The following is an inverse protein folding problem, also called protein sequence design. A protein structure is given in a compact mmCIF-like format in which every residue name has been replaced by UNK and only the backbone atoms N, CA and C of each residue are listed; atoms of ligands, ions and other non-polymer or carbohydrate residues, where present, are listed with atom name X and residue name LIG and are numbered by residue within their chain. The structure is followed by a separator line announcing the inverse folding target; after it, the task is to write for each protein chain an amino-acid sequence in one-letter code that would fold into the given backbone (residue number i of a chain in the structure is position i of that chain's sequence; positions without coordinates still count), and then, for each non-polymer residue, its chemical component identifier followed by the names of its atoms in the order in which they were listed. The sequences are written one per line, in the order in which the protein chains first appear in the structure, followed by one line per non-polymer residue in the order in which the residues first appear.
data_IF_860391391190
#
_entry.id   IF_860391391190
#
_cell.length_a   1.000
_cell.length_b   1.000
_cell.length_c   1.000
_cell.angle_alpha   90.00
_cell.angle_beta   90.00
_cell.angle_gamma   90.00
#
_symmetry.space_group_name_H-M   'P 1'
#
loop_
_entity.id
_entity.type
_entity.pdbx_description
1 polymer ?
#
# COMPACT_ATOMS: atom_id res chain seq x y z
N UNK A 1 -58.12 -30.63 -16.23
CA UNK A 1 -57.56 -30.34 -15.73
C UNK A 1 -56.50 -30.03 -16.68
N UNK A 2 -55.72 -28.90 -15.77
CA UNK A 2 -54.54 -27.76 -16.88
C UNK A 2 -53.29 -27.91 -16.23
N UNK A 3 -52.76 -28.71 -16.87
CA UNK A 3 -51.04 -29.31 -16.13
C UNK A 3 -50.21 -27.78 -16.24
N UNK A 4 -49.85 -27.07 -14.61
CA UNK A 4 -48.99 -26.36 -14.82
C UNK A 4 -48.02 -26.86 -15.02
N UNK A 5 -47.52 -25.91 -15.81
CA UNK A 5 -45.70 -26.03 -16.59
C UNK A 5 -44.78 -25.46 -15.05
N UNK A 6 -44.19 -26.25 -14.63
CA UNK A 6 -43.69 -25.40 -14.17
C UNK A 6 -42.10 -24.98 -15.00
N UNK A 7 -41.78 -23.66 -14.90
CA UNK A 7 -40.89 -22.84 -15.19
C UNK A 7 -39.45 -23.60 -14.92
N UNK A 8 -38.15 -23.48 -15.77
CA UNK A 8 -37.04 -24.22 -15.10
C UNK A 8 -36.13 -23.11 -14.42
N UNK A 9 -37.03 -22.06 -13.53
CA UNK A 9 -36.10 -21.26 -12.69
C UNK A 9 -36.32 -21.49 -11.36
N UNK A 10 -36.44 -22.56 -10.96
CA UNK A 10 -36.68 -23.27 -9.53
C UNK A 10 -36.02 -24.39 -8.90
N UNK A 11 -34.73 -25.15 -8.59
CA UNK A 11 -33.75 -26.20 -8.31
C UNK A 11 -33.36 -26.08 -9.41
N UNK A 12 -32.19 -24.87 -9.31
CA UNK A 12 -30.83 -25.72 -9.46
C UNK A 12 -30.06 -26.09 -8.10
N UNK A 13 -29.87 -27.44 -7.91
CA UNK A 13 -29.43 -27.76 -6.62
C UNK A 13 -28.04 -27.48 -6.93
N UNK A 14 -27.37 -26.56 -6.00
CA UNK A 14 -26.49 -27.30 -5.41
C UNK A 14 -25.34 -28.01 -5.92
N UNK A 15 -24.94 -27.87 -6.76
CA UNK A 15 -23.85 -28.61 -7.67
C UNK A 15 -22.45 -27.90 -6.92
N UNK A 16 -21.81 -28.53 -6.09
CA UNK A 16 -20.80 -28.58 -5.68
C UNK A 16 -19.17 -27.76 -6.28
N UNK A 17 -18.96 -26.96 -6.43
CA UNK A 17 -17.75 -26.49 -7.31
C UNK A 17 -16.53 -27.83 -7.61
N UNK A 18 -16.02 -27.91 -8.77
CA UNK A 18 -15.21 -29.51 -8.78
C UNK A 18 -14.09 -29.04 -7.93
N UNK A 19 -13.09 -30.15 -7.58
CA UNK A 19 -12.51 -29.83 -6.26
C UNK A 19 -12.73 -29.38 -5.00
N UNK A 20 -13.38 -29.32 -4.93
CA UNK A 20 -14.34 -28.40 -3.34
C UNK A 20 -15.25 -29.42 -2.84
N UNK A 21 -15.39 -29.50 -1.55
CA UNK A 21 -16.39 -29.96 -0.51
C UNK A 21 -17.29 -29.14 -0.01
N UNK A 22 -18.79 -29.53 -0.24
CA UNK A 22 -19.67 -28.12 0.15
C UNK A 22 -20.00 -29.44 1.60
N UNK A 23 -20.84 -28.53 2.62
CA UNK A 23 -21.38 -29.04 3.57
C UNK A 23 -22.65 -28.24 4.33
N UNK A 24 -23.44 -28.47 3.42
CA UNK A 24 -25.12 -27.78 3.79
C UNK A 24 -25.36 -27.51 5.21
N UNK A 25 -24.79 -28.57 6.21
CA UNK A 25 -25.61 -28.55 7.15
C UNK A 25 -24.80 -27.27 8.21
N UNK A 26 -23.07 -27.35 7.97
CA UNK A 26 -22.58 -26.11 8.66
C UNK A 26 -21.95 -24.95 7.30
N UNK A 27 -22.51 -24.79 6.56
CA UNK A 27 -22.99 -23.46 5.38
C UNK A 27 -21.49 -23.43 5.05
N UNK A 28 -20.45 -24.45 4.82
CA UNK A 28 -18.99 -23.95 4.17
C UNK A 28 -18.65 -25.18 3.24
N UNK A 29 -18.08 -24.24 2.67
CA UNK A 29 -17.34 -24.72 1.10
C UNK A 29 -16.05 -24.91 0.98
N UNK A 30 -15.15 -26.03 1.29
CA UNK A 30 -13.87 -26.31 1.38
C UNK A 30 -13.87 -26.93 0.47
N UNK A 31 -12.31 -25.65 -0.60
CA UNK A 31 -11.41 -26.44 -1.16
C UNK A 31 -10.11 -26.75 -1.10
N UNK A 32 -9.72 -27.84 -1.66
CA UNK A 32 -8.24 -27.92 -0.93
C UNK A 32 -7.79 -28.96 -2.24
N UNK A 33 -7.44 -28.42 -3.23
CA UNK A 33 -6.96 -29.01 -4.79
C UNK A 33 -5.95 -27.98 -5.30
N UNK A 34 -5.06 -28.71 -5.74
CA UNK A 34 -3.54 -28.34 -6.02
C UNK A 34 -3.64 -27.34 -7.64
N UNK A 35 -4.98 -28.01 -8.13
CA UNK A 35 -5.21 -27.68 -10.08
C UNK A 35 -6.38 -26.03 -10.05
N UNK A 36 -7.08 -25.44 -9.04
CA UNK A 36 -7.10 -24.21 -8.95
C UNK A 36 -6.34 -23.22 -9.05
N UNK A 37 -6.68 -22.43 -10.60
CA UNK A 37 -6.24 -21.18 -10.63
C UNK A 37 -6.80 -20.23 -10.17
N UNK A 38 -7.96 -19.94 -9.55
CA UNK A 38 -9.31 -19.20 -10.01
C UNK A 38 -9.97 -19.85 -8.63
N UNK A 39 -10.66 -18.84 -7.78
CA UNK A 39 -11.64 -18.70 -7.10
C UNK A 39 -12.78 -19.32 -7.53
N UNK A 40 -13.71 -20.48 -7.65
CA UNK A 40 -15.08 -21.12 -8.45
C UNK A 40 -16.08 -20.04 -8.31
N UNK A 41 -16.49 -19.89 -9.54
CA UNK A 41 -17.93 -18.83 -9.62
C UNK A 41 -18.98 -19.32 -8.75
N UNK A 42 -19.15 -20.79 -8.99
CA UNK A 42 -20.66 -21.99 -8.87
C UNK A 42 -20.55 -21.59 -7.46
N UNK A 43 -20.25 -21.29 -6.25
CA UNK A 43 -19.99 -21.40 -4.82
C UNK A 43 -21.85 -21.38 -4.82
N UNK A 44 -22.36 -22.29 -3.74
CA UNK A 44 -23.52 -22.61 -3.70
C UNK A 44 -24.13 -20.83 -2.64
N UNK A 45 -25.25 -20.52 -2.70
CA UNK A 45 -25.74 -19.49 -2.14
C UNK A 45 -25.71 -19.34 -0.90
N UNK A 46 -26.13 -20.93 -0.09
CA UNK A 46 -26.58 -20.67 1.47
C UNK A 46 -25.24 -20.54 2.42
N UNK A 47 -24.06 -20.75 1.21
CA UNK A 47 -22.29 -20.72 1.92
C UNK A 47 -21.94 -19.54 2.76
N UNK A 48 -21.79 -19.57 4.37
CA UNK A 48 -21.28 -18.78 5.02
C UNK A 48 -19.65 -18.67 5.78
N UNK A 49 -18.91 -20.03 5.31
CA UNK A 49 -17.91 -19.94 5.60
C UNK A 49 -17.18 -20.67 3.89
N UNK A 50 -16.23 -19.83 3.45
CA UNK A 50 -15.39 -20.13 2.54
C UNK A 50 -14.16 -20.51 2.88
N UNK A 51 -13.42 -21.93 2.19
CA UNK A 51 -12.38 -22.24 2.66
C UNK A 51 -11.61 -22.82 1.45
N UNK A 52 -10.63 -21.68 1.32
CA UNK A 52 -9.96 -22.03 -0.14
C UNK A 52 -8.40 -21.66 0.09
N UNK A 53 -7.82 -23.13 0.68
CA UNK A 53 -6.50 -23.45 0.94
C UNK A 53 -5.46 -24.51 -0.12
N UNK A 54 -4.42 -23.72 -0.74
CA UNK A 54 -3.01 -24.79 -1.25
C UNK A 54 -3.39 -24.43 -2.78
N UNK A 55 -4.28 -23.57 -3.34
CA UNK A 55 -4.37 -23.46 -4.74
C UNK A 55 -3.31 -22.46 -5.41
N UNK A 56 -3.17 -22.39 -6.76
CA UNK A 56 -2.18 -21.74 -7.51
C UNK A 56 -3.00 -20.33 -7.88
N UNK A 57 -4.09 -19.58 -7.14
CA UNK A 57 -4.86 -18.57 -7.26
C UNK A 57 -3.72 -17.57 -6.62
N UNK A 58 -3.55 -16.68 -8.22
CA UNK A 58 -3.12 -15.23 -8.29
C UNK A 58 -3.44 -14.27 -8.39
N UNK A 59 -4.73 -13.59 -8.70
CA UNK A 59 -5.28 -12.83 -8.26
C UNK A 59 -7.02 -12.98 -7.44
N UNK A 60 -7.51 -11.76 -6.69
CA UNK A 60 -8.84 -11.01 -6.39
C UNK A 60 -9.06 -10.29 -7.51
N UNK A 61 -10.01 -10.39 -8.21
CA UNK A 61 -10.89 -9.61 -8.95
C UNK A 61 -11.96 -9.24 -8.28
N UNK A 62 -12.56 -7.73 -8.71
CA UNK A 62 -13.91 -7.09 -8.05
C UNK A 62 -15.16 -8.56 -8.38
N UNK A 63 -15.35 -9.02 -9.29
CA UNK A 63 -16.39 -9.44 -9.66
C UNK A 63 -16.10 -11.17 -8.70
N UNK A 64 -15.35 -11.97 -8.08
CA UNK A 64 -14.57 -12.92 -7.45
C UNK A 64 -15.71 -13.21 -6.49
N UNK A 65 -16.50 -12.27 -5.74
CA UNK A 65 -17.48 -12.22 -4.49
C UNK A 65 -18.43 -12.04 -4.55
N UNK A 66 -19.16 -11.57 -6.18
CA UNK A 66 -20.49 -10.76 -5.96
C UNK A 66 -21.71 -11.29 -5.66
N UNK A 67 -21.60 -12.89 -5.72
CA UNK A 67 -22.84 -13.66 -5.39
C UNK A 67 -22.94 -13.89 -4.23
N UNK A 68 -21.90 -14.02 -3.28
CA UNK A 68 -21.82 -14.64 -2.19
C UNK A 68 -22.13 -13.40 -0.97
N UNK A 69 -23.19 -13.03 -1.46
CA UNK A 69 -23.91 -12.00 0.12
C UNK A 69 -23.73 -12.00 1.10
N UNK A 70 -23.84 -13.57 1.41
CA UNK A 70 -24.41 -13.98 3.15
C UNK A 70 -22.96 -14.47 3.77
N UNK A 71 -21.82 -14.55 2.89
CA UNK A 71 -20.24 -15.14 3.38
C UNK A 71 -20.32 -14.26 4.61
N UNK A 72 -19.52 -14.82 5.47
CA UNK A 72 -19.21 -14.21 6.94
C UNK A 72 -17.70 -14.55 7.26
N UNK A 73 -17.02 -15.58 6.57
CA UNK A 73 -16.03 -15.73 7.04
C UNK A 73 -15.49 -16.39 5.59
N UNK A 74 -14.31 -15.69 5.18
CA UNK A 74 -13.04 -16.08 3.40
C UNK A 74 -12.11 -16.35 4.44
N UNK A 75 -11.34 -18.13 3.89
CA UNK A 75 -10.15 -18.30 4.36
C UNK A 75 -9.52 -18.34 2.91
N UNK A 76 -8.81 -17.90 2.50
CA UNK A 76 -7.83 -17.41 1.40
C UNK A 76 -6.03 -17.86 1.67
N UNK A 77 -5.52 -18.75 3.10
CA UNK A 77 -4.40 -18.65 3.30
C UNK A 77 -3.70 -19.94 2.28
N UNK A 78 -2.60 -19.60 2.21
CA UNK A 78 -1.50 -20.77 1.92
C UNK A 78 -2.08 -20.78 -0.11
N UNK A 79 -1.97 -19.43 -0.66
CA UNK A 79 -2.78 -19.15 -1.76
C UNK A 79 -0.70 -18.84 -2.50
N UNK A 80 -1.27 -18.00 -3.45
CA UNK A 80 -0.36 -17.55 -4.36
C UNK A 80 -0.74 -16.30 -5.25
N UNK A 81 -1.39 -15.25 -3.99
CA UNK A 81 -2.45 -14.44 -3.79
C UNK A 81 -1.17 -13.07 -4.49
N UNK A 82 -0.69 -12.24 -5.51
CA UNK A 82 -0.02 -11.12 -5.80
C UNK A 82 -1.05 -10.19 -6.14
N UNK A 83 -2.26 -10.11 -5.78
CA UNK A 83 -2.92 -8.68 -6.26
C UNK A 83 -4.43 -8.65 -5.94
N UNK A 84 -4.92 -7.74 -5.22
CA UNK A 84 -5.86 -7.40 -4.85
C UNK A 84 -6.75 -6.33 -5.88
N UNK A 85 -7.68 -6.72 -6.34
CA UNK A 85 -8.35 -5.17 -7.28
C UNK A 85 -9.39 -4.64 -5.99
N UNK A 86 -9.28 -3.18 -6.85
CA UNK A 86 -10.80 -2.68 -5.92
C UNK A 86 -12.32 -3.30 -6.11
N UNK A 87 -12.19 -2.94 -4.77
CA UNK A 87 -13.97 -2.90 -4.59
C UNK A 87 -14.07 -4.87 -4.78
N UNK A 88 -12.87 -5.57 -4.24
CA UNK A 88 -13.14 -6.90 -4.36
C UNK A 88 -14.10 -7.38 -3.31
N UNK A 89 -13.93 -7.07 -2.26
CA UNK A 89 -14.91 -7.80 -1.19
C UNK A 89 -16.51 -6.35 -0.88
N UNK A 90 -16.81 -5.17 -1.97
CA UNK A 90 -17.79 -4.51 -1.63
C UNK A 90 -19.07 -5.25 -1.28
N UNK A 91 -18.99 -6.33 -2.33
CA UNK A 91 -20.80 -6.98 -2.05
C UNK A 91 -21.09 -7.60 -0.71
N UNK A 92 -19.71 -7.86 0.23
CA UNK A 92 -19.93 -9.00 1.62
C UNK A 92 -20.22 -8.32 2.53
N UNK A 93 -21.45 -7.57 2.67
CA UNK A 93 -21.92 -6.92 3.54
C UNK A 93 -22.14 -7.90 5.52
N UNK A 94 -21.46 -8.79 5.54
CA UNK A 94 -21.58 -9.92 6.88
C UNK A 94 -20.22 -10.16 7.10
N UNK A 95 -19.50 -9.88 6.08
CA UNK A 95 -18.13 -10.74 6.23
C UNK A 95 -17.10 -10.13 7.96
N UNK A 96 -17.10 -11.11 8.23
CA UNK A 96 -16.42 -10.40 10.04
C UNK A 96 -15.37 -11.08 9.56
N UNK A 97 -14.48 -11.81 9.09
CA UNK A 97 -13.26 -12.61 9.14
C UNK A 97 -12.71 -12.64 7.64
N UNK A 98 -11.54 -12.15 7.63
CA UNK A 98 -11.00 -12.69 6.18
C UNK A 98 -9.79 -13.22 6.76
N UNK A 99 -8.82 -13.75 6.10
CA UNK A 99 -7.58 -14.79 6.00
C UNK A 99 -7.68 -14.45 4.85
N UNK A 100 -6.45 -13.97 4.62
CA UNK A 100 -5.41 -14.16 3.78
C UNK A 100 -4.11 -14.03 4.00
N UNK A 101 -3.81 -15.39 4.98
CA UNK A 101 -2.09 -15.30 5.02
C UNK A 101 -1.61 -16.35 4.70
N UNK A 102 -0.22 -16.35 4.55
CA UNK A 102 0.71 -17.05 3.91
C UNK A 102 0.44 -17.01 2.39
N UNK A 103 0.22 -15.45 1.56
CA UNK A 103 -0.04 -15.32 0.24
C UNK A 103 1.86 -14.62 -0.01
N UNK A 104 1.47 -14.11 -1.05
CA UNK A 104 2.46 -13.14 -1.47
C UNK A 104 2.25 -11.81 -2.25
N UNK A 105 1.08 -11.00 -1.76
CA UNK A 105 0.88 -9.72 -2.19
C UNK A 105 1.78 -8.69 -2.62
N UNK A 106 1.75 -8.46 -3.44
CA UNK A 106 2.90 -7.34 -3.91
C UNK A 106 2.29 -6.38 -4.83
N UNK A 107 1.09 -6.21 -4.79
CA UNK A 107 -0.30 -4.73 -5.11
C UNK A 107 -1.34 -5.03 -4.39
N UNK A 108 -1.61 -4.41 -4.21
CA UNK A 108 -3.20 -4.12 -2.93
C UNK A 108 -3.83 -2.94 -3.39
N UNK A 109 -4.86 -2.76 -4.09
CA UNK A 109 -5.70 -1.43 -4.66
C UNK A 109 -6.00 -0.81 -3.27
N UNK A 110 -6.25 0.85 -3.23
CA UNK A 110 -6.44 1.30 -2.29
C UNK A 110 -7.69 1.16 -1.61
N UNK A 111 -8.56 0.47 -2.62
CA UNK A 111 -10.21 0.30 -1.93
C UNK A 111 -10.54 -0.82 -1.95
N UNK A 112 -9.30 -2.07 -2.45
CA UNK A 112 -9.39 -3.52 -2.08
C UNK A 112 -10.59 -3.63 -0.84
N UNK A 113 -9.89 -3.19 0.25
CA UNK A 113 -10.81 -3.28 1.41
C UNK A 113 -11.92 -2.67 1.56
N UNK A 114 -12.52 -1.59 1.04
CA UNK A 114 -13.67 -1.12 0.87
C UNK A 114 -14.67 -1.76 0.95
N UNK A 115 -15.24 -1.94 1.93
CA UNK A 115 -16.75 -2.90 2.39
C UNK A 115 -17.42 -1.65 2.77
N UNK A 116 -18.82 -1.39 2.27
CA UNK A 116 -19.51 -0.45 2.80
C UNK A 116 -20.31 -0.90 4.14
N UNK A 117 -20.46 -0.34 5.16
CA UNK A 117 -20.52 -0.47 6.37
C UNK A 117 -19.90 -1.34 7.13
N UNK A 118 -18.24 -1.69 6.44
CA UNK A 118 -17.52 -2.78 6.73
C UNK A 118 -17.95 -3.44 8.30
N UNK A 119 -18.41 -4.98 8.55
CA UNK A 119 -18.52 -5.51 9.50
C UNK A 119 -17.64 -6.27 9.34
N UNK A 120 -16.26 -6.11 9.11
CA UNK A 120 -15.05 -7.04 9.36
C UNK A 120 -14.33 -7.27 10.20
N UNK A 121 -13.88 -7.66 11.64
CA UNK A 121 -13.67 -8.00 12.70
C UNK A 121 -12.36 -8.52 12.99
N UNK A 122 -12.06 -9.10 12.06
CA UNK A 122 -10.58 -10.02 11.63
C UNK A 122 -9.95 -10.03 10.57
N UNK A 123 -8.80 -9.60 10.51
CA UNK A 123 -8.30 -9.55 8.90
C UNK A 123 -6.66 -9.83 9.37
N UNK A 124 -6.35 -11.26 8.75
CA UNK A 124 -5.31 -11.86 8.44
C UNK A 124 -4.44 -11.53 7.30
N UNK A 125 -2.94 -11.14 7.55
CA UNK A 125 -2.40 -10.75 6.62
C UNK A 125 -0.79 -11.35 6.81
N UNK A 126 -0.53 -12.18 7.79
CA UNK A 126 0.49 -13.03 8.41
C UNK A 126 1.40 -13.33 7.38
N UNK A 127 2.67 -13.68 7.36
CA UNK A 127 3.47 -13.92 6.01
C UNK A 127 3.00 -14.07 4.32
N UNK A 128 2.21 -12.78 3.99
CA UNK A 128 1.42 -12.51 3.29
C UNK A 128 2.06 -11.11 2.32
N UNK A 129 2.46 -10.54 2.93
CA UNK A 129 3.25 -9.49 1.95
C UNK A 129 4.59 -9.36 1.61
N UNK A 130 4.68 -8.81 0.17
CA UNK A 130 5.85 -9.76 -0.60
C UNK A 130 6.94 -8.56 -0.24
N UNK A 131 6.89 -6.78 -0.07
CA UNK A 131 7.97 -6.03 -0.37
C UNK A 131 7.49 -4.82 0.31
N UNK A 132 8.24 -4.09 0.61
CA UNK A 132 8.01 -2.59 1.19
C UNK A 132 6.83 -2.04 -0.06
N UNK A 133 6.47 -2.09 -0.77
CA UNK A 133 5.45 -1.32 -1.63
C UNK A 133 4.32 -1.86 -1.42
N UNK A 134 4.42 -3.31 -1.06
CA UNK A 134 2.56 -4.27 -0.43
C UNK A 134 2.23 -3.47 1.11
N UNK A 135 3.14 -2.52 1.58
CA UNK A 135 2.83 -2.66 2.67
C UNK A 135 1.91 -0.73 2.89
N UNK A 136 2.61 0.01 1.94
CA UNK A 136 2.34 1.28 1.30
C UNK A 136 0.65 1.21 1.13
N UNK A 137 0.17 0.37 -0.13
CA UNK A 137 -0.49 -0.50 -0.44
C UNK A 137 -1.49 -0.29 0.78
N UNK A 138 -1.03 -1.39 1.55
CA UNK A 138 -1.74 -1.89 2.96
C UNK A 138 -1.85 -0.71 3.30
N UNK A 139 -1.39 0.34 3.65
CA UNK A 139 -1.48 1.76 4.48
C UNK A 139 -2.63 2.22 3.80
N UNK A 140 -2.68 2.74 2.65
CA UNK A 140 -3.59 3.11 2.21
C UNK A 140 -5.01 2.75 1.68
N UNK A 141 -5.10 1.51 1.41
CA UNK A 141 -6.15 0.63 1.98
C UNK A 141 -6.78 -0.13 2.91
N UNK A 142 -6.05 0.01 4.41
CA UNK A 142 -6.60 0.51 5.87
C UNK A 142 -7.09 1.98 6.06
N UNK A 143 -7.16 2.76 5.61
CA UNK A 143 -7.32 4.18 5.74
C UNK A 143 -8.67 4.33 4.92
N UNK A 144 -8.72 3.53 3.52
CA UNK A 144 -9.95 3.89 2.84
C UNK A 144 -11.20 2.86 2.92
N UNK A 145 -10.71 2.05 3.33
CA UNK A 145 -11.30 0.13 3.39
C UNK A 145 -12.52 0.64 4.64
N UNK A 146 -12.87 1.81 5.57
CA UNK A 146 -13.96 1.97 6.32
C UNK A 146 -14.11 1.02 7.62
N UNK A 147 -12.46 0.45 7.79
CA UNK A 147 -12.58 -0.93 8.68
C UNK A 147 -12.76 -0.42 9.94
N UNK A 148 -13.55 0.70 10.69
CA UNK A 148 -13.56 1.19 11.87
C UNK A 148 -14.02 0.34 13.37
N UNK A 149 -14.64 -0.46 12.67
CA UNK A 149 -15.13 -2.21 13.52
C UNK A 149 -14.21 -3.30 13.67
N UNK A 150 -12.82 -2.69 12.49
CA UNK A 150 -11.91 -4.33 13.22
C UNK A 150 -11.32 -4.20 14.31
N UNK A 151 -11.43 -5.40 15.06
CA UNK A 151 -10.90 -6.04 16.21
C UNK A 151 -9.57 -6.36 16.31
N UNK A 152 -9.42 -7.10 15.65
CA UNK A 152 -7.99 -8.20 15.20
C UNK A 152 -6.73 -7.68 13.44
N UNK A 153 -5.98 -7.42 13.80
CA UNK A 153 -5.42 -7.19 12.66
C UNK A 153 -3.77 -8.29 13.23
N UNK A 154 -3.58 -9.48 11.88
CA UNK A 154 -2.46 -9.64 12.13
C UNK A 154 -1.23 -9.72 10.62
N UNK A 155 0.05 -8.83 11.24
CA UNK A 155 1.16 -8.43 10.07
C UNK A 155 1.90 -9.35 10.48
N UNK A 156 1.46 -10.68 10.96
CA UNK A 156 2.98 -11.03 11.50
C UNK A 156 3.72 -11.97 10.77
N UNK A 157 5.72 -12.01 10.57
CA UNK A 157 6.02 -12.78 9.84
C UNK A 157 5.67 -11.86 7.82
N UNK A 158 5.87 -10.72 7.96
CA UNK A 158 6.04 -10.22 6.92
C UNK A 158 7.38 -9.05 6.77
N UNK A 159 8.08 -9.62 7.33
CA UNK A 159 10.01 -8.86 7.11
C UNK A 159 9.37 -7.87 7.38
N UNK A 160 8.55 -6.80 8.10
CA UNK A 160 8.47 -5.32 8.23
C UNK A 160 9.91 -4.73 9.19
N UNK A 161 10.22 -4.02 8.09
CA UNK A 161 11.56 -2.93 8.99
C UNK A 161 10.85 -2.34 9.88
N UNK A 162 10.00 -1.42 8.99
CA UNK A 162 9.57 0.01 9.90
C UNK A 162 7.76 -0.06 9.57
N UNK A 163 7.03 0.66 10.51
CA UNK A 163 5.41 0.64 10.10
C UNK A 163 5.20 2.02 10.03
N UNK A 164 4.77 2.42 8.77
CA UNK A 164 4.30 4.00 8.81
C UNK A 164 3.36 4.66 9.98
N UNK A 165 4.26 5.90 10.06
CA UNK A 165 3.37 6.49 10.74
C UNK A 165 1.81 7.00 10.64
N UNK A 166 0.71 6.38 11.81
CA UNK A 166 -0.59 6.79 11.23
C UNK A 166 -1.16 5.58 10.65
N UNK A 167 -0.46 4.27 10.13
CA UNK A 167 -0.87 3.48 9.57
C UNK A 167 -2.59 2.80 10.04
N UNK A 168 -2.52 2.87 11.72
CA UNK A 168 -3.12 2.22 12.28
C UNK A 168 -4.40 3.68 12.79
N UNK A 169 -4.09 4.49 12.26
CA UNK A 169 -5.12 5.53 13.06
C UNK A 169 -6.48 5.70 12.22
N UNK A 170 -7.25 5.13 11.48
CA UNK A 170 -8.36 4.79 10.98
C UNK A 170 -8.94 3.61 11.97
N UNK A 171 -8.65 2.65 12.50
CA UNK A 171 -8.81 1.74 13.34
C UNK A 171 -8.73 1.64 14.58
N UNK A 172 -9.87 2.48 15.30
CA UNK A 172 -10.21 3.01 16.55
C UNK A 172 -10.46 1.73 17.22
N UNK A 173 -11.25 1.37 16.73
CA UNK A 173 -12.06 -0.57 17.59
C UNK A 173 -10.98 -1.58 17.74
N UNK A 174 -9.94 -1.69 17.56
CA UNK A 174 -9.07 -2.54 17.03
C UNK A 174 -8.56 -2.97 18.81
N UNK A 175 -8.63 -4.23 18.92
CA UNK A 175 -7.80 -4.56 20.11
C UNK A 175 -7.09 -4.98 20.40
N UNK A 176 -6.15 -6.17 19.20
CA UNK A 176 -5.46 -7.02 18.95
C UNK A 176 -4.91 -6.72 17.75
N UNK A 177 -3.52 -6.60 17.70
CA UNK A 177 -2.33 -5.82 16.96
C UNK A 177 -1.32 -7.06 16.76
N UNK A 178 -1.46 -7.50 15.84
CA UNK A 178 0.19 -8.91 15.59
C UNK A 178 1.33 -8.38 15.08
N UNK A 179 2.42 -7.96 15.32
CA UNK A 179 3.31 -7.94 15.10
C UNK A 179 4.69 -8.32 15.32
N UNK A 180 4.74 -9.79 15.27
CA UNK A 180 5.32 -10.75 15.91
C UNK A 180 6.73 -11.30 14.51
N UNK A 181 7.34 -11.85 14.64
CA UNK A 181 8.19 -12.37 13.73
C UNK A 181 8.45 -11.49 12.79
N UNK A 182 8.81 -10.27 12.94
CA UNK A 182 8.82 -8.92 12.05
C UNK A 182 10.48 -8.66 11.97
N UNK A 183 10.77 -7.53 11.28
CA UNK A 183 12.34 -6.91 11.39
C UNK A 183 12.57 -5.65 12.01
N UNK A 184 11.31 -5.45 12.89
CA UNK A 184 11.20 -4.17 13.67
C UNK A 184 12.28 -3.73 14.21
N UNK A 185 13.52 -2.89 14.01
CA UNK A 185 14.46 -2.08 15.27
C UNK A 185 13.89 -1.06 15.79
N UNK A 186 12.86 -0.65 15.91
CA UNK A 186 12.19 0.69 16.26
C UNK A 186 11.05 1.15 16.51
N UNK A 187 10.44 1.67 17.54
CA UNK A 187 8.77 2.22 17.29
C UNK A 187 8.99 3.91 16.88
N UNK A 188 8.55 4.54 16.14
CA UNK A 188 8.69 5.79 16.14
C UNK A 188 7.26 6.66 16.60
N UNK A 189 7.81 7.55 16.76
CA UNK A 189 6.09 9.02 17.66
C UNK A 189 5.08 8.50 16.20
N UNK A 190 4.08 8.33 17.14
CA UNK A 190 2.71 7.94 15.95
C UNK A 190 2.42 6.87 15.46
N UNK A 191 3.34 6.37 15.67
CA UNK A 191 3.44 4.64 14.84
C UNK A 191 2.03 4.00 15.58
N UNK A 192 1.66 3.97 16.95
CA UNK A 192 0.15 3.19 17.77
C UNK A 192 -0.49 4.72 17.70
N UNK A 193 -0.51 5.59 17.01
CA UNK A 193 -1.63 6.72 16.70
C UNK A 193 -2.90 6.11 16.68
N UNK A 194 -3.99 6.52 17.10
CA UNK A 194 -5.48 6.24 17.32
C UNK A 194 -5.68 4.72 17.49
N UNK A 195 -4.71 3.59 18.44
CA UNK A 195 -5.46 2.70 19.13
C UNK A 195 -5.86 2.58 19.89
N UNK A 196 -6.86 3.24 20.83
CA UNK A 196 -7.49 3.63 21.85
C UNK A 196 -8.25 2.50 22.79
N UNK A 197 -8.28 1.46 22.09
CA UNK A 197 -9.00 0.04 22.94
C UNK A 197 -7.82 -1.08 22.63
N UNK A 198 -7.01 -0.92 22.29
CA UNK A 198 -5.60 -2.20 22.32
C UNK A 198 -5.83 -2.52 23.42
N UNK A 199 -5.89 -3.99 23.13
CA UNK A 199 -5.62 -5.06 24.44
C UNK A 199 -4.62 -5.49 24.39
N UNK A 200 -4.17 -6.05 23.16
CA UNK A 200 -2.94 -6.72 23.39
C UNK A 200 -2.03 -6.51 22.19
N UNK A 201 -1.04 -6.17 22.38
CA UNK A 201 0.43 -5.71 21.45
C UNK A 201 1.29 -6.91 21.11
N UNK A 202 1.55 -7.46 20.19
CA UNK A 202 2.78 -8.35 20.05
C UNK A 202 3.84 -8.05 19.17
N UNK A 203 4.71 -7.58 19.95
CA UNK A 203 6.10 -7.39 19.63
C UNK A 203 6.85 -8.52 19.76
N UNK A 204 6.99 -9.50 19.50
CA UNK A 204 7.65 -10.68 19.82
C UNK A 204 8.98 -10.94 18.83
N UNK A 205 9.65 -11.76 18.73
CA UNK A 205 10.77 -12.11 17.80
C UNK A 205 10.76 -10.84 16.21
N UNK A 206 10.98 -9.72 17.13
CA UNK A 206 11.53 -8.88 16.31
C UNK A 206 12.60 -8.10 16.55
N UNK A 207 13.70 -6.76 16.26
CA UNK A 207 15.03 -6.24 15.89
C UNK A 207 15.54 -5.53 16.77
N UNK A 208 14.52 -5.60 17.79
CA UNK A 208 14.38 -4.41 18.71
C UNK A 208 15.49 -4.37 20.30
N UNK A 209 16.73 -3.40 19.83
CA UNK A 209 17.82 -3.21 20.60
C UNK A 209 17.44 -2.99 22.08
N UNK A 210 16.83 -1.72 21.88
CA UNK A 210 16.59 -0.84 23.27
C UNK A 210 15.24 -0.21 23.16
N UNK A 211 14.19 0.37 23.84
CA UNK A 211 13.48 1.43 23.52
C UNK A 211 13.96 2.63 24.02
N UNK A 212 14.19 3.78 23.35
CA UNK A 212 14.22 4.93 23.82
C UNK A 212 13.33 5.81 23.25
N UNK A 213 13.37 7.53 24.09
CA UNK A 213 12.74 8.42 23.99
C UNK A 213 11.62 8.02 23.60
N UNK A 214 11.07 8.14 21.49
CA UNK A 214 9.65 8.58 21.60
C UNK A 214 9.66 7.06 21.26
N UNK A 215 10.29 6.20 21.23
CA UNK A 215 9.32 4.52 21.49
C UNK A 215 9.12 4.05 22.86
N UNK A 216 9.60 4.88 23.76
CA UNK A 216 8.85 4.98 24.93
C UNK A 216 7.90 5.51 25.26
N UNK A 217 7.75 6.91 24.88
CA UNK A 217 6.91 7.66 24.86
C UNK A 217 5.36 7.12 24.38
N UNK A 218 5.81 6.17 23.22
CA UNK A 218 4.69 5.47 22.09
C UNK A 218 3.56 4.85 23.29
N UNK A 219 4.81 3.80 24.11
CA UNK A 219 4.18 2.98 24.63
C UNK A 219 3.56 3.53 25.77
N UNK A 220 3.92 4.46 26.55
CA UNK A 220 2.95 4.85 27.22
C UNK A 220 2.02 5.38 27.24
N UNK A 221 2.02 6.20 25.64
CA UNK A 221 0.36 7.02 25.22
C UNK A 221 -0.41 5.64 25.12
N UNK A 222 -0.09 4.55 24.78
CA UNK A 222 -1.34 3.29 24.64
C UNK A 222 -1.60 2.84 26.25
N UNK A 223 -1.03 3.78 27.57
CA UNK A 223 -1.89 3.54 28.64
C UNK A 223 -1.39 2.40 29.27
N UNK A 224 -1.84 1.98 30.37
CA UNK A 224 -1.71 0.17 31.25
C UNK A 224 -2.48 -0.26 30.46
N UNK A 225 -3.59 -0.36 29.60
CA UNK A 225 -4.40 -0.98 29.47
C UNK A 225 -4.21 -2.49 28.59
N UNK A 226 -2.96 -1.99 27.32
CA UNK A 226 -2.82 -3.43 26.37
C UNK A 226 -1.90 -4.34 27.07
N UNK A 227 -1.91 -5.57 27.00
CA UNK A 227 -0.94 -6.55 27.26
C UNK A 227 0.80 -6.28 26.25
N UNK A 228 1.97 -6.49 26.30
CA UNK A 228 2.48 -6.40 25.57
C UNK A 228 3.32 -7.17 25.68
N UNK A 229 3.77 -7.80 24.40
CA UNK A 229 4.65 -8.74 24.51
C UNK A 229 5.48 -8.22 23.77
N UNK A 230 6.50 -8.53 24.44
CA UNK A 230 8.62 -8.11 23.60
C UNK A 230 9.37 -9.11 23.68
N UNK A 231 9.20 -10.42 24.22
CA UNK A 231 10.12 -11.47 23.90
C UNK A 231 11.04 -11.96 22.95
N UNK A 232 11.62 -12.37 22.91
CA UNK A 232 13.01 -12.64 21.58
C UNK A 232 13.25 -11.72 21.08
N UNK A 233 13.29 -10.68 21.61
CA UNK A 233 13.97 -9.55 20.61
C UNK A 233 15.92 -9.28 21.54
N UNK A 234 16.87 -8.63 20.62
CA UNK A 234 17.90 -8.89 20.56
C UNK A 234 18.24 -7.64 21.51
N UNK A 235 17.80 -7.86 22.67
CA UNK A 235 18.47 -6.77 23.57
C UNK A 235 19.77 -6.55 24.18
N UNK A 236 20.71 -5.23 23.54
CA UNK A 236 21.39 -4.77 23.72
C UNK A 236 21.56 -4.23 25.22
N UNK A 237 21.81 -4.72 26.37
CA UNK A 237 21.98 -4.36 27.63
C UNK A 237 23.76 -3.66 28.02
N UNK A 238 23.92 -2.45 27.84
CA UNK A 238 24.40 -1.02 27.64
C UNK A 238 23.56 -0.44 28.70
N UNK A 239 24.29 0.63 28.93
CA UNK A 239 24.21 1.81 29.33
C UNK A 239 22.52 2.49 28.37
N UNK A 240 22.57 2.49 27.09
CA UNK A 240 21.97 2.83 26.45
C UNK A 240 20.16 2.24 26.74
N UNK A 241 19.81 0.69 27.38
CA UNK A 241 19.25 0.33 27.85
C UNK A 241 18.65 1.02 29.64
N UNK A 242 19.06 1.68 30.51
CA UNK A 242 18.61 2.07 31.29
C UNK A 242 17.31 2.67 31.41
N UNK A 243 17.01 3.83 30.43
CA UNK A 243 15.35 3.95 30.17
C UNK A 243 14.73 3.03 29.76
N UNK A 244 14.49 2.02 29.51
CA UNK A 244 13.81 0.85 29.07
C UNK A 244 14.05 -0.15 30.21
N UNK A 245 15.25 0.01 30.88
CA UNK A 245 14.97 -0.80 31.96
C UNK A 245 14.33 -0.30 33.56
N UNK A 246 14.26 0.95 33.34
CA UNK A 246 13.10 1.79 34.42
C UNK A 246 12.13 1.79 33.74
N UNK A 247 11.31 2.08 32.93
CA UNK A 247 10.23 1.68 32.16
C UNK A 247 9.57 0.11 32.65
N UNK A 248 10.25 -0.43 31.90
CA UNK A 248 10.48 -2.28 32.88
C UNK A 248 9.42 -2.33 33.92
N UNK A 249 10.02 -1.70 34.78
CA UNK A 249 9.81 -1.57 36.49
C UNK A 249 8.67 -1.06 36.54
N UNK A 250 8.47 0.00 36.18
CA UNK A 250 7.04 0.82 36.47
C UNK A 250 6.26 0.27 35.72
N UNK A 251 5.94 -0.64 34.29
CA UNK A 251 5.12 -1.00 33.80
C UNK A 251 5.06 -2.45 33.66
N UNK A 252 5.60 -3.20 34.73
CA UNK A 252 5.81 -4.75 34.45
C UNK A 252 4.47 -5.80 34.32
N UNK A 253 3.29 -4.74 34.74
CA UNK A 253 1.83 -5.75 34.92
C UNK A 253 1.46 -5.92 33.55
N UNK A 254 1.71 -4.53 32.78
CA UNK A 254 1.53 -4.34 30.98
C UNK A 254 2.56 -5.27 30.59
N UNK A 255 4.07 -5.94 30.69
CA UNK A 255 4.45 -6.02 29.78
C UNK A 255 4.31 -7.89 30.11
N UNK A 256 3.34 -8.62 29.20
CA UNK A 256 2.73 -10.00 29.58
C UNK A 256 3.46 -11.06 29.60
N UNK A 257 5.21 -10.94 28.95
CA UNK A 257 6.07 -12.26 28.72
C UNK A 257 7.38 -11.60 29.49
N UNK A 258 7.19 -10.34 30.79
CA UNK A 258 8.61 -10.38 31.25
C UNK A 258 9.68 -10.89 31.41
N UNK A 259 9.36 -12.19 31.93
CA UNK A 259 9.87 -13.08 32.07
C UNK A 259 11.10 -13.75 31.08
N UNK A 260 10.67 -13.20 30.11
CA UNK A 260 11.68 -13.75 29.02
C UNK A 260 11.89 -12.35 28.03
N UNK A 261 12.09 -11.83 28.83
CA UNK A 261 13.05 -10.96 28.31
C UNK A 261 14.37 -10.95 28.97
N UNK A 262 15.45 -11.11 27.41
CA UNK A 262 16.54 -11.60 28.48
C UNK A 262 17.56 -10.69 27.25
N UNK A 263 19.03 -10.74 27.78
CA UNK A 263 19.81 -9.43 27.22
C UNK A 263 20.61 -10.15 25.54
N UNK A 264 20.70 -10.14 25.18
CA UNK A 264 21.55 -11.16 23.91
C UNK A 264 22.55 -10.31 23.38
N UNK A 265 23.20 -9.31 24.18
CA UNK A 265 24.62 -8.68 23.63
C UNK A 265 24.74 -7.58 25.06
N UNK A 266 25.59 -7.41 25.65
CA UNK A 266 27.49 -8.23 25.42
C UNK A 266 27.21 -9.36 25.84
N UNK A 267 28.27 -10.12 25.87
CA UNK A 267 28.48 -11.71 26.07
C UNK A 267 28.63 -11.97 27.60
N UNK A 268 28.82 -10.97 28.66
CA UNK A 268 28.70 -10.49 29.89
C UNK A 268 27.14 -10.82 30.56
N UNK A 269 26.58 -10.09 29.89
CA UNK A 269 25.02 -10.04 30.27
C UNK A 269 24.17 -11.15 29.39
N UNK A 270 24.88 -12.17 28.65
CA UNK A 270 23.96 -12.95 27.39
C UNK A 270 23.13 -13.56 28.30
N UNK A 271 21.82 -14.03 28.08
CA UNK A 271 20.67 -14.55 28.82
C UNK A 271 20.32 -14.41 30.33
N UNK A 272 20.43 -13.37 30.67
CA UNK A 272 20.48 -12.38 31.86
C UNK A 272 19.03 -11.92 31.52
N UNK A 273 18.03 -12.65 32.77
CA UNK A 273 16.64 -11.58 32.51
C UNK A 273 16.85 -9.84 32.92
N UNK A 274 16.37 -9.41 31.99
CA UNK A 274 16.26 -7.65 31.80
C UNK A 274 15.95 -7.15 33.48
N UNK A 275 14.61 -7.94 34.13
CA UNK A 275 14.19 -7.20 35.28
C UNK A 275 15.48 -7.44 36.20
N UNK A 276 16.03 -8.30 36.39
CA UNK A 276 17.10 -8.07 37.64
C UNK A 276 18.26 -7.57 36.90
N UNK A 277 18.27 -6.76 36.11
CA UNK A 277 19.79 -5.68 35.86
C UNK A 277 19.26 -3.93 36.19
N UNK A 278 20.75 -4.67 37.79
CA UNK A 278 20.67 -2.79 38.15
C UNK A 278 21.31 -2.21 37.50
N UNK A 279 20.95 -0.65 37.59
CA UNK A 279 22.04 0.47 37.05
C UNK A 279 23.50 0.14 37.18
N UNK A 280 23.38 -0.11 38.38
CA UNK A 280 25.31 -0.43 39.15
C UNK A 280 25.79 -1.58 38.35
N UNK A 281 25.19 -2.85 37.76
CA UNK A 281 25.81 -3.72 37.76
C UNK A 281 26.00 -3.74 35.97
N UNK A 282 25.10 -2.63 35.50
CA UNK A 282 25.67 -2.14 34.06
C UNK A 282 26.84 -1.00 34.17
N UNK A 283 27.19 -0.81 35.09
CA UNK A 283 28.69 0.70 35.26
C UNK A 283 28.02 1.75 34.73
N UNK A 284 26.90 2.00 34.68
CA UNK A 284 26.40 3.34 33.91
C UNK A 284 26.71 4.05 35.10
N UNK A 285 27.69 5.03 35.36
CA UNK A 285 28.15 5.89 36.24
C UNK A 285 27.23 7.42 35.62
N UNK A 286 26.33 7.67 36.83
CA UNK A 286 25.41 8.61 36.62
C UNK A 286 26.22 10.07 37.00
N UNK A 287 27.63 10.35 36.18
CA UNK A 287 27.76 11.48 36.85
C UNK A 287 26.99 12.76 36.14
N UNK A 288 26.99 13.21 37.27
CA UNK A 288 26.22 14.75 37.94
C UNK A 288 26.18 15.63 36.54
N UNK A 289 25.63 16.86 36.45
CA UNK A 289 25.00 18.20 35.71
C UNK A 289 26.49 18.88 34.98
N UNK A 290 26.30 19.27 33.61
CA UNK A 290 27.33 19.36 32.90
C UNK A 290 28.11 20.54 33.87
N UNK A 291 29.37 20.10 34.27
CA UNK A 291 30.26 21.36 34.54
C UNK A 291 31.44 21.22 32.91
N UNK A 292 31.31 22.74 33.25
CA UNK A 292 32.12 22.96 31.99
C UNK A 292 33.51 22.34 31.94
N UNK A 293 34.06 22.13 30.29
CA UNK A 293 34.84 22.46 30.47
C UNK A 293 36.11 20.86 30.58
N UNK A 294 36.11 19.97 29.63
CA UNK A 294 37.67 19.96 28.73
C UNK A 294 37.15 19.07 27.67
N UNK A 295 37.65 19.81 26.51
CA UNK A 295 37.43 19.41 24.52
C UNK A 295 38.32 18.39 24.82
N UNK A 296 37.22 17.61 24.91
CA UNK A 296 37.78 16.01 23.97
C UNK A 296 37.46 15.92 22.55
N UNK A 297 37.81 16.63 21.45
CA UNK A 297 37.82 16.63 20.01
C UNK A 297 37.88 15.50 19.14
N UNK A 298 37.36 14.30 19.70
CA UNK A 298 37.36 13.34 18.77
C UNK A 298 36.30 12.46 18.44
N UNK A 299 34.77 12.95 18.90
CA UNK A 299 33.60 12.46 18.19
C UNK A 299 32.96 13.41 17.43
N UNK A 300 33.65 15.02 17.08
CA UNK A 300 32.96 15.33 15.96
C UNK A 300 33.39 15.66 14.31
N UNK A 301 34.62 14.88 14.07
CA UNK A 301 35.30 15.01 13.07
C UNK A 301 34.50 13.93 12.34
N UNK A 302 33.72 12.75 12.62
CA UNK A 302 33.41 12.29 11.80
C UNK A 302 32.10 12.74 11.41
N UNK A 303 31.18 13.10 11.65
CA UNK A 303 29.98 13.58 11.62
C UNK A 303 30.57 15.29 10.57
N UNK A 304 31.02 15.77 10.78
CA UNK A 304 31.54 17.36 9.84
C UNK A 304 31.96 16.31 8.97
N UNK A 305 33.01 15.41 8.91
CA UNK A 305 33.20 15.11 7.31
C UNK A 305 32.88 14.53 6.45
N UNK A 306 30.88 13.92 6.89
CA UNK A 306 30.63 13.43 6.12
C UNK A 306 29.36 14.54 5.80
N UNK A 307 29.47 16.22 6.47
CA UNK A 307 28.32 17.23 5.68
C UNK A 307 29.32 17.83 5.03
N UNK A 308 30.25 18.09 5.14
CA UNK A 308 31.90 18.78 4.01
C UNK A 308 31.60 17.59 2.74
N UNK A 309 31.47 16.67 2.90
CA UNK A 309 31.80 15.72 1.76
C UNK A 309 30.59 16.28 0.86
N UNK A 310 29.37 15.59 1.68
CA UNK A 310 28.02 15.91 0.88
C UNK A 310 28.17 17.87 0.52
N UNK A 311 28.34 18.70 1.06
CA UNK A 311 28.32 19.99 0.38
C UNK A 311 29.37 20.02 -0.54
N UNK A 312 30.76 19.83 -0.70
CA UNK A 312 31.71 19.10 -1.58
C UNK A 312 30.79 18.81 -3.14
N UNK A 313 30.40 17.29 -2.98
CA UNK A 313 29.20 16.72 -3.82
C UNK A 313 28.21 17.25 -4.43
N UNK A 314 26.96 18.13 -3.86
CA UNK A 314 26.33 18.68 -3.75
C UNK A 314 27.15 20.15 -4.81
N UNK A 315 27.92 20.77 -4.94
CA UNK A 315 28.52 21.76 -5.08
C UNK A 315 29.59 21.58 -6.39
N UNK A 316 29.93 20.31 -6.34
CA UNK A 316 30.21 19.90 -7.98
C UNK A 316 28.81 19.28 -8.65
N UNK A 317 27.96 18.93 -8.15
CA UNK A 317 27.10 18.32 -9.27
C UNK A 317 25.81 19.81 -9.93
N UNK A 318 26.20 21.18 -8.75
CA UNK A 318 25.82 22.20 -9.29
C UNK A 318 26.87 23.03 -10.29
N UNK A 319 27.92 23.05 -10.37
CA UNK A 319 28.72 23.34 -11.15
C UNK A 319 28.39 22.60 -11.83
N UNK A 320 28.36 21.43 -12.28
CA UNK A 320 28.35 20.26 -13.49
C UNK A 320 26.80 20.87 -14.45
N UNK A 321 25.61 21.14 -13.12
CA UNK A 321 24.08 21.22 -14.08
C UNK A 321 24.50 22.99 -14.81
N UNK A 322 25.47 23.61 -13.97
CA UNK A 322 25.59 25.10 -14.84
C UNK A 322 26.47 25.24 -15.77
N UNK A 323 27.28 24.24 -15.80
CA UNK A 323 27.92 24.48 -17.20
C UNK A 323 27.72 23.47 -18.30
N UNK A 324 26.57 22.42 -17.89
CA UNK A 324 25.79 21.64 -18.79
C UNK A 324 24.70 23.04 -19.14
N UNK A 325 24.16 23.86 -18.56
CA UNK A 325 22.85 24.97 -18.97
C UNK A 325 23.86 25.96 -19.66
N UNK A 326 25.09 26.45 -19.48
CA UNK A 326 26.32 27.51 -20.00
C UNK A 326 26.91 26.97 -21.19
N UNK A 327 27.01 25.94 -21.46
CA UNK A 327 27.28 25.07 -22.60
C UNK A 327 25.74 25.24 -23.74
N UNK A 328 24.55 24.70 -23.10
CA UNK A 328 23.07 24.77 -23.82
C UNK A 328 22.75 25.99 -23.93
N UNK A 329 23.55 26.97 -23.43
CA UNK A 329 22.76 28.37 -23.35
C UNK A 329 21.38 28.92 -24.37
N UNK A 330 22.52 28.50 -25.58
CA UNK A 330 21.80 29.19 -26.93
C UNK A 330 21.02 28.32 -27.37
N UNK A 331 20.56 26.53 -27.21
CA UNK A 331 20.02 26.15 -27.62
C UNK A 331 18.68 26.05 -26.46
N UNK A 332 18.49 26.67 -25.30
CA UNK A 332 17.97 27.03 -24.17
C UNK A 332 16.76 28.56 -25.04
N UNK A 333 17.69 29.31 -24.92
CA UNK A 333 17.06 30.37 -25.36
C UNK A 333 16.26 30.60 -26.59
N UNK A 334 16.76 29.49 -27.62
CA UNK A 334 16.13 29.24 -28.73
C UNK A 334 14.76 28.62 -28.62
N UNK A 335 14.65 27.63 -27.90
CA UNK A 335 13.92 26.84 -27.12
C UNK A 335 12.60 27.69 -26.72
N UNK A 336 13.14 28.49 -25.45
CA UNK A 336 12.29 28.86 -24.91
C UNK A 336 11.48 29.95 -25.98
N UNK A 337 12.49 30.91 -26.91
CA UNK A 337 11.74 31.90 -27.68
C UNK A 337 10.57 30.93 -29.09
N UNK A 338 11.21 29.58 -29.27
CA UNK A 338 10.19 29.15 -29.94
C UNK A 338 9.20 28.83 -29.35
N UNK A 339 8.96 28.44 -28.43
CA UNK A 339 7.89 27.73 -27.38
C UNK A 339 7.16 28.67 -27.21
N UNK A 340 7.34 30.16 -26.52
CA UNK A 340 6.49 31.18 -25.88
C UNK A 340 6.13 31.56 -27.75
N UNK A 341 6.80 31.89 -28.69
CA UNK A 341 6.00 31.77 -29.97
C UNK A 341 4.71 31.23 -30.47
N UNK A 342 4.80 29.52 -30.30
CA UNK A 342 3.96 28.44 -30.80
C UNK A 342 2.93 28.88 -29.67
N UNK A 343 3.24 29.25 -28.10
CA UNK A 343 1.88 29.85 -27.37
C UNK A 343 1.55 30.52 -27.35
N UNK A 344 1.73 31.95 -28.10
CA UNK A 344 1.52 33.38 -28.48
C UNK A 344 0.51 32.79 -29.93
N UNK A 345 0.62 32.08 -30.71
CA UNK A 345 0.27 31.65 -31.59
C UNK A 345 -1.21 31.02 -31.45
N UNK A 346 -0.84 29.44 -30.78
CA UNK A 346 -2.07 29.14 -30.16
C UNK A 346 -3.35 30.26 -29.74
N UNK A 347 -3.05 30.88 -28.46
CA UNK A 347 -3.52 31.33 -27.85
C UNK A 347 -4.43 33.07 -28.40
N UNK A 348 -3.57 33.11 -29.79
CA UNK A 348 -3.94 34.18 -30.97
C UNK A 348 -5.39 33.29 -31.26
N UNK A 349 -4.89 32.67 -31.63
CA UNK A 349 -6.10 31.39 -32.16
C UNK A 349 -7.51 31.26 -31.47
N UNK A 350 -7.11 31.07 -30.52
CA UNK A 350 -7.82 30.94 -29.22
C UNK A 350 -8.87 32.14 -29.44
N UNK A 351 -8.02 33.19 -29.22
CA UNK A 351 -9.05 34.63 -29.26
C UNK A 351 -9.74 35.00 -30.19
N UNK A 352 -8.95 34.26 -31.72
CA UNK A 352 -10.23 34.78 -33.24
C UNK A 352 -11.12 34.03 -33.04
N UNK A 353 -11.06 32.87 -32.44
CA UNK A 353 -12.38 32.00 -32.46
C UNK A 353 -13.65 32.00 -31.03
N UNK A 354 -12.49 32.80 -30.16
CA UNK A 354 -13.79 33.06 -29.25
C UNK A 354 -14.61 34.39 -30.11
N UNK A 355 -13.31 35.46 -30.79
CA UNK A 355 -14.34 36.85 -31.59
C UNK A 355 -15.70 36.20 -32.14
N UNK A 356 -15.32 35.22 -33.22
CA UNK A 356 -16.11 34.64 -34.27
C UNK A 356 -17.07 34.12 -33.68
N UNK A 357 -16.90 33.34 -32.65
CA UNK A 357 -18.60 32.37 -31.89
C UNK A 357 -19.01 33.60 -31.35
N UNK A 358 -19.01 34.93 -30.89
CA UNK A 358 -19.13 35.27 -29.98
C UNK A 358 -20.17 36.88 -30.73
N UNK A 359 -20.02 36.51 -32.25
CA UNK A 359 -20.65 37.81 -32.85
C UNK A 359 -21.97 37.04 -32.96
N UNK A 360 -22.93 38.31 -32.71
CA UNK A 360 -24.60 38.02 -32.56
C UNK A 360 -25.28 37.78 -33.37
N UNK A 361 -24.36 38.27 -34.81
CA UNK A 361 -25.02 38.29 -36.36
C UNK A 361 -25.17 36.92 -36.37
N UNK A 362 -24.28 35.81 -36.14
CA UNK A 362 -24.67 33.97 -36.50
C UNK A 362 -25.68 33.62 -35.73
N UNK A 363 -26.56 33.97 -35.26
CA UNK A 363 -27.72 33.38 -34.52
C UNK A 363 -29.05 33.56 -35.24
N UNK A 364 -28.42 34.73 -36.14
CA UNK A 364 -29.83 35.06 -37.25
C UNK A 364 -29.71 34.40 -38.25
N UNK A 365 -28.53 33.59 -38.56
CA UNK A 365 -28.33 32.94 -40.03
C UNK A 365 -28.72 31.83 -39.89
N UNK A 366 -28.67 31.40 -38.60
CA UNK A 366 -29.11 29.70 -38.44
C UNK A 366 -31.00 29.38 -38.19
N UNK A 367 -31.98 30.49 -38.24
CA UNK A 367 -32.93 30.14 -38.10
C UNK A 367 -33.36 29.96 -39.66
N UNK A 368 -33.16 30.70 -40.62
CA UNK A 368 -33.92 30.98 -42.20
C UNK A 368 -33.63 29.86 -43.42
N UNK A 369 -33.54 28.77 -43.00
CA UNK A 369 -32.99 27.81 -43.99
C UNK A 369 -33.76 26.46 -43.06
N UNK A 370 -34.93 26.27 -43.32
CA UNK A 370 -35.50 24.92 -43.39
C UNK A 370 -36.84 24.91 -44.55
N UNK A 371 -36.44 24.64 -45.88
CA UNK A 371 -37.19 23.81 -46.49
C UNK A 371 -36.61 23.01 -47.58
N UNK A 372 -37.45 21.66 -47.73
CA UNK A 372 -37.92 20.89 -48.86
C UNK A 372 -36.06 20.68 -50.44
N UNK A 373 -36.22 19.58 -50.93
CA UNK A 373 -36.94 18.63 -50.79
C UNK A 373 -35.97 17.31 -51.55
N UNK A 374 -37.07 16.24 -52.23
CA UNK A 374 -36.52 14.95 -52.65
C UNK A 374 -35.75 15.01 -54.44
N UNK A 375 -35.45 13.50 -54.88
CA UNK A 375 -34.11 13.29 -55.82
C UNK A 375 -35.31 13.78 -57.37
N UNK A 376 -34.87 12.42 -58.51
CA UNK A 376 -33.44 11.90 -58.74
C UNK A 376 -32.57 12.39 -59.86
N UNK A 377 -31.27 11.92 -60.28
CA UNK A 377 -30.64 11.15 -61.49
C UNK A 377 -29.59 11.99 -62.25
N UNK A 378 -28.09 11.73 -62.94
CA UNK A 378 -27.14 11.06 -63.30
C UNK A 378 -27.08 12.33 -64.44
N UNK A 379 -25.58 12.15 -64.32
CA UNK A 379 -24.76 13.05 -65.20
C UNK A 379 -23.12 13.74 -64.97
N UNK A 380 -22.45 12.42 -64.36
CA UNK A 380 -20.35 12.99 -64.69
C UNK A 380 -20.22 13.95 -64.62
N UNK A 381 -18.75 13.81 -63.82
CA UNK A 381 -17.56 14.24 -63.68
C UNK A 381 -17.33 15.70 -62.70
N UNK A 382 -16.46 15.51 -61.75
CA UNK A 382 -15.40 16.82 -61.70
C UNK A 382 -15.62 17.11 -60.26
N UNK A 383 -13.99 16.19 -59.33
CA UNK A 383 -13.16 16.68 -58.39
C UNK A 383 -14.36 17.08 -57.16
N UNK A 384 -13.54 16.39 -56.43
CA UNK A 384 -13.59 17.12 -54.67
C UNK A 384 -14.33 16.15 -53.43
N UNK A 385 -13.03 15.30 -52.44
CA UNK A 385 -13.35 15.53 -51.49
C UNK A 385 -14.78 14.97 -50.71
N UNK A 386 -14.39 13.63 -49.88
CA UNK A 386 -15.47 13.27 -48.47
C UNK A 386 -16.86 12.87 -48.79
N UNK A 387 -17.11 12.22 -48.24
CA UNK A 387 -16.94 11.61 -46.40
C UNK A 387 -18.02 10.40 -46.48
N UNK A 388 -17.23 9.40 -45.11
CA UNK A 388 -18.64 9.36 -44.61
C UNK A 388 -18.51 8.44 -42.87
N UNK A 389 -18.09 9.89 -41.96
CA UNK A 389 -18.41 9.80 -40.57
C UNK A 389 -18.87 7.96 -40.02
N UNK A 390 -17.89 8.76 -38.93
CA UNK A 390 -18.92 8.69 -37.68
C UNK A 390 -18.19 8.87 -35.99
N UNK A 391 -18.42 9.68 -35.73
CA UNK A 391 -18.06 10.72 -34.13
C UNK A 391 -16.92 10.29 -33.75
N UNK A 392 -16.03 10.88 -33.50
CA UNK A 392 -14.48 10.77 -32.04
C UNK A 392 -14.38 12.18 -32.08
N UNK A 393 -14.70 12.67 -30.76
CA UNK A 393 -14.05 13.84 -30.00
C UNK A 393 -12.13 13.50 -30.09
N UNK A 394 -12.00 14.28 -29.95
CA UNK A 394 -10.01 13.84 -29.52
C UNK A 394 -10.17 15.30 -28.54
N UNK A 395 -9.66 14.66 -27.87
CA UNK A 395 -8.44 14.51 -26.72
C UNK A 395 -7.40 15.16 -27.20
N UNK A 396 -6.87 15.98 -26.77
CA UNK A 396 -5.24 16.85 -26.31
C UNK A 396 -4.81 17.25 -25.53
N UNK A 397 -4.46 16.93 -24.52
CA UNK A 397 -4.22 17.18 -22.96
C UNK A 397 -2.63 16.92 -23.32
N UNK A 398 -1.99 17.68 -23.37
CA UNK A 398 -0.19 17.37 -23.63
C UNK A 398 0.26 16.13 -22.42
N UNK A 399 0.84 15.51 -22.91
CA UNK A 399 1.67 14.42 -22.15
C UNK A 399 3.26 14.24 -22.78
N UNK A 400 3.75 15.14 -21.89
CA UNK A 400 5.18 14.90 -22.44
C UNK A 400 6.18 13.54 -22.30
N UNK A 401 5.95 12.93 -23.12
CA UNK A 401 6.86 11.41 -22.99
C UNK A 401 8.50 11.88 -23.36
N UNK A 402 9.22 11.47 -22.40
CA UNK A 402 10.60 11.37 -22.90
C UNK A 402 10.96 10.45 -23.72
N UNK A 403 12.02 10.56 -24.87
CA UNK A 403 12.28 9.49 -25.75
C UNK A 403 13.17 8.11 -25.38
N UNK A 404 13.15 6.55 -25.93
CA UNK A 404 13.83 5.97 -25.81
C UNK A 404 14.12 5.47 -27.04
N UNK A 405 15.34 5.83 -27.81
CA UNK A 405 16.14 4.43 -28.12
C UNK A 405 17.14 4.93 -29.06
N UNK A 406 18.50 4.33 -28.82
CA UNK A 406 19.17 4.25 -29.74
C UNK A 406 19.70 2.96 -30.01
N UNK A 407 19.20 2.69 -31.20
CA UNK A 407 19.56 1.38 -32.25
C UNK A 407 20.60 1.74 -33.03
N UNK A 408 21.66 1.08 -32.70
CA UNK A 408 22.98 1.63 -33.91
C UNK A 408 22.50 -0.06 -35.10
N UNK A 409 22.80 0.89 -36.56
CA UNK A 409 23.17 -0.70 -37.14
C UNK A 409 24.25 -0.47 -38.11
N UNK A 410 25.07 -1.42 -38.19
CA UNK A 410 26.39 -1.81 -38.24
C UNK A 410 26.89 -1.54 -39.51
N UNK A 411 28.57 -0.78 -39.60
CA UNK A 411 29.18 -0.74 -40.26
C UNK A 411 30.85 -1.91 -40.61
N UNK A 412 30.94 -2.51 -41.10
CA UNK A 412 32.13 -3.00 -41.36
C UNK A 412 33.35 -2.14 -41.21
N UNK A 413 34.61 -2.42 -40.95
CA UNK A 413 35.68 -2.77 -41.29
C UNK A 413 36.63 -3.08 -40.65
N UNK A 414 37.31 -4.54 -41.02
CA UNK A 414 38.76 -5.07 -40.31
C UNK A 414 40.12 -3.69 -39.70
N UNK A 415 40.83 -3.91 -39.35
CA UNK A 415 42.64 -4.42 -39.33
C UNK A 415 43.01 -5.36 -38.12
N UNK A 416 43.83 -5.63 -38.46
CA UNK A 416 44.92 -6.67 -37.58
C UNK A 416 45.24 -5.97 -36.54
N UNK A 417 45.95 -7.42 -35.97
CA UNK A 417 46.96 -7.83 -34.71
C UNK A 417 46.64 -7.59 -33.30
#
# INVERSE_FOLDING_TARGET
MATLAVTPHSLRCLECPSGCQCFAGTRTVKCVSKDLRAIPQDIPGYTRNVIITGHNIFRIGSETFQELKNVTTIILSNNRITEVASHSFSTLSYLRSLDMSCNHLTLIHPEALNIPGSPLKELNLSRSLYNYTSLSDLTTALRWGGLGGLLSLDLSGNRLVFLPPGMFSHLPSLQHLFLGNNSLASVYNGTFFGLRRLELLDLTRNSFRAFRGDALGELERLGQAPRILLSHNPYVCTCEIQDFAVWLKSSWAQVGDVEALTCASPWEFQDRPLRELGVQVIGCHATSPPLVGIRDEVGDLSLQTSYVLLGLVLGFVGMVFLFVLYLNRQGIKKWVVETRDACHEVLEGYHHRYEIDTDPRREYLSKDVRVEEKPPTNGSFGQAHSDNRLSQLPTDTCLVQIPSDTQLKPGSISVDL
#
